data_IF_788592581981
#
_entry.id   IF_788592581981
#
_cell.length_a   1.000
_cell.length_b   1.000
_cell.length_c   1.000
_cell.angle_alpha   90.00
_cell.angle_beta   90.00
_cell.angle_gamma   90.00
#
_symmetry.space_group_name_H-M   'P 1'
#
loop_
_entity.id
_entity.type
_entity.pdbx_description
1 polymer ?
#
# COMPACT_ATOMS: atom_id res chain seq x y z
N UNK A 1 39.49 -18.71 0.61
CA UNK A 1 38.32 -17.39 0.81
C UNK A 1 37.70 -16.77 -0.54
N UNK A 2 37.93 -16.58 -1.54
CA UNK A 2 37.04 -16.14 -2.50
C UNK A 2 35.39 -16.90 -2.70
N UNK A 3 35.69 -18.55 -2.53
CA UNK A 3 34.30 -19.11 -2.71
C UNK A 3 33.35 -18.73 -2.02
N UNK A 4 33.40 -18.28 -0.75
CA UNK A 4 32.21 -18.02 0.30
C UNK A 4 31.52 -16.38 -0.20
N UNK A 5 32.31 -15.76 -0.74
CA UNK A 5 31.38 -14.75 -1.20
C UNK A 5 30.59 -14.86 -2.64
N UNK A 6 31.03 -15.72 -3.33
CA UNK A 6 30.10 -16.23 -4.44
C UNK A 6 28.63 -16.53 -3.78
N UNK A 7 28.64 -17.43 -2.73
CA UNK A 7 27.54 -17.92 -2.16
C UNK A 7 26.74 -17.26 -1.72
N UNK A 8 27.13 -15.96 -0.92
CA UNK A 8 26.56 -14.88 -0.57
C UNK A 8 25.68 -14.08 -1.30
N UNK A 9 26.77 -13.93 -2.32
CA UNK A 9 25.50 -13.78 -3.80
C UNK A 9 24.74 -14.37 -4.23
N UNK A 10 24.15 -15.47 -3.85
CA UNK A 10 23.63 -16.20 -4.60
C UNK A 10 22.05 -16.33 -3.40
N UNK A 11 22.72 -16.16 -2.14
CA UNK A 11 21.39 -15.88 -1.06
C UNK A 11 21.01 -14.84 -1.68
N UNK A 12 21.18 -13.56 -1.85
CA UNK A 12 20.03 -12.43 -1.97
C UNK A 12 19.32 -11.84 -2.94
N UNK A 13 19.45 -12.98 -4.22
CA UNK A 13 18.83 -13.19 -5.18
C UNK A 13 17.45 -14.28 -4.93
N UNK A 14 17.33 -14.62 -3.75
CA UNK A 14 16.43 -15.79 -3.28
C UNK A 14 14.96 -14.44 -2.82
N UNK A 15 15.18 -13.21 -3.45
CA UNK A 15 13.98 -12.42 -3.86
C UNK A 15 13.05 -13.26 -3.74
N UNK A 16 12.03 -13.22 -2.59
CA UNK A 16 10.59 -13.77 -2.58
C UNK A 16 9.99 -13.42 -3.65
N UNK A 17 9.39 -14.63 -4.47
CA UNK A 17 8.21 -14.97 -5.49
C UNK A 17 7.04 -14.69 -4.10
N UNK A 18 6.72 -13.62 -3.72
CA UNK A 18 5.77 -13.06 -2.75
C UNK A 18 4.67 -12.78 -3.95
N UNK A 19 3.87 -14.04 -4.67
CA UNK A 19 3.10 -13.92 -4.86
C UNK A 19 1.95 -13.19 -4.93
N UNK A 20 1.61 -12.36 -5.80
CA UNK A 20 0.00 -11.73 -5.99
C UNK A 20 -0.81 -11.25 -5.03
N UNK A 21 -0.43 -11.08 -4.07
CA UNK A 21 -1.27 -10.89 -2.68
C UNK A 21 -2.27 -9.65 -2.80
N UNK A 22 -3.14 -10.03 -1.77
CA UNK A 22 -4.28 -8.98 -1.81
C UNK A 22 -3.58 -7.70 -1.45
N UNK A 23 -3.19 -6.70 -2.27
CA UNK A 23 -2.57 -5.53 -1.68
C UNK A 23 -3.41 -4.57 -0.87
N UNK A 24 -4.54 -4.47 -1.42
CA UNK A 24 -5.72 -3.90 -0.58
C UNK A 24 -5.69 -3.59 1.08
N UNK A 25 -5.22 -4.56 1.61
CA UNK A 25 -4.70 -4.53 2.97
C UNK A 25 -3.74 -3.44 3.82
N UNK A 26 -3.00 -3.60 2.67
CA UNK A 26 -1.77 -2.34 2.97
C UNK A 26 -2.39 -0.72 2.36
N UNK A 27 -2.91 -1.05 1.67
CA UNK A 27 -3.38 0.18 0.59
C UNK A 27 -4.26 1.17 1.64
N UNK A 28 -5.48 0.71 1.76
CA UNK A 28 -6.54 0.64 1.84
C UNK A 28 -6.99 1.31 3.52
N UNK A 29 -6.60 0.26 4.17
CA UNK A 29 -6.43 0.16 5.53
C UNK A 29 -5.24 0.92 6.14
N UNK A 30 -6.23 1.82 7.65
CA UNK A 30 -5.36 2.65 8.30
C UNK A 30 -4.19 1.22 8.92
N UNK A 31 -2.79 1.36 8.97
CA UNK A 31 -2.12 0.47 9.58
C UNK A 31 -2.29 0.74 10.94
N UNK A 32 -2.09 -0.18 11.90
CA UNK A 32 -1.46 -0.24 13.30
C UNK A 32 -0.35 0.86 14.11
N UNK A 33 0.45 0.61 13.09
CA UNK A 33 1.49 1.77 13.17
C UNK A 33 2.47 2.57 12.16
N UNK A 34 3.22 3.45 12.03
CA UNK A 34 3.51 4.27 10.97
C UNK A 34 3.94 5.76 11.13
N UNK A 35 4.69 6.69 10.13
CA UNK A 35 5.03 7.79 10.44
C UNK A 35 3.38 8.60 10.84
N UNK A 36 3.75 10.20 11.66
CA UNK A 36 2.89 10.80 11.34
C UNK A 36 2.34 11.63 9.76
N UNK A 37 1.28 11.85 9.92
CA UNK A 37 0.70 12.27 8.38
C UNK A 37 1.70 13.65 8.62
N UNK A 38 2.83 13.85 7.69
CA UNK A 38 2.97 15.12 7.52
C UNK A 38 2.78 15.93 6.25
N UNK A 39 1.81 15.11 5.57
CA UNK A 39 0.75 15.93 4.55
C UNK A 39 -0.44 16.37 5.36
N UNK A 40 -0.87 17.47 5.22
CA UNK A 40 -2.13 18.20 5.24
C UNK A 40 -3.37 17.55 5.28
N UNK A 41 -3.48 16.90 4.45
CA UNK A 41 -4.96 16.01 4.06
C UNK A 41 -4.27 14.51 3.05
N UNK A 42 -4.26 13.30 3.34
CA UNK A 42 -4.56 11.78 3.60
C UNK A 42 -5.73 11.29 3.67
N UNK A 43 -5.87 10.23 3.26
CA UNK A 43 -7.25 8.98 2.78
C UNK A 43 -7.06 7.64 3.17
N UNK A 44 -7.58 7.23 4.02
CA UNK A 44 -8.14 5.57 4.30
C UNK A 44 -9.58 5.27 4.65
N UNK A 45 -9.76 3.92 3.70
CA UNK A 45 -10.48 3.16 3.83
C UNK A 45 -11.04 2.62 5.65
N UNK A 46 -12.33 3.52 5.99
CA UNK A 46 -12.80 2.95 7.49
C UNK A 46 -13.85 1.74 6.81
N UNK A 47 -13.74 0.65 7.45
CA UNK A 47 -14.59 -0.21 7.55
C UNK A 47 -15.87 -0.37 7.92
N UNK A 48 -15.30 0.46 9.39
CA UNK A 48 -16.74 0.53 9.89
C UNK A 48 -17.91 1.55 9.38
N UNK A 49 -17.48 2.42 8.61
CA UNK A 49 -18.12 3.62 7.96
C UNK A 49 -18.24 3.37 6.31
N UNK A 50 -17.56 2.09 5.94
CA UNK A 50 -18.03 1.99 4.81
C UNK A 50 -17.29 2.82 3.30
N UNK A 51 -16.84 3.86 4.02
CA UNK A 51 -16.03 4.97 3.16
C UNK A 51 -14.62 5.37 3.01
N UNK A 52 -13.96 5.94 2.61
CA UNK A 52 -12.40 6.68 3.06
C UNK A 52 -13.23 7.73 3.49
N UNK A 53 -11.93 8.06 4.33
CA UNK A 53 -11.83 9.17 5.53
C UNK A 53 -10.52 9.94 5.86
N UNK A 54 -10.61 11.05 6.27
CA UNK A 54 -9.46 11.87 6.21
C UNK A 54 -8.32 11.66 7.26
N UNK A 55 -7.57 11.31 7.25
CA UNK A 55 -6.31 11.47 8.25
C UNK A 55 -5.81 12.86 8.48
N UNK A 56 -5.53 13.47 9.59
CA UNK A 56 -5.65 14.45 9.89
C UNK A 56 -4.08 15.04 10.13
N UNK A 57 -3.35 15.92 10.12
CA UNK A 57 -2.24 16.03 9.84
C UNK A 57 -1.46 15.74 11.38
N UNK A 58 -0.07 15.42 11.21
CA UNK A 58 0.25 14.83 12.82
C UNK A 58 -0.55 13.13 13.29
N UNK A 59 -1.46 12.65 13.04
CA UNK A 59 -2.01 11.99 13.44
C UNK A 59 -1.41 10.63 12.96
N UNK A 60 -0.81 9.49 13.50
CA UNK A 60 -0.57 8.34 13.35
C UNK A 60 -1.51 7.30 13.23
N UNK A 61 -1.28 6.40 12.32
CA UNK A 61 -0.47 6.62 11.44
C UNK A 61 -1.29 7.12 10.00
N UNK A 62 -0.17 7.41 9.01
CA UNK A 62 -0.73 7.86 7.84
C UNK A 62 -1.70 7.13 6.47
N UNK A 63 -2.36 7.83 6.39
CA UNK A 63 -3.50 7.61 5.37
C UNK A 63 -2.13 7.33 3.66
N UNK A 64 -2.95 6.29 3.03
CA UNK A 64 -2.13 6.18 1.65
C UNK A 64 -2.33 7.47 0.73
N UNK A 65 -3.80 7.65 0.76
CA UNK A 65 -4.22 8.20 -0.67
C UNK A 65 -3.88 9.80 -0.31
N UNK A 66 -3.70 10.83 -1.37
CA UNK A 66 -3.85 12.28 -1.70
C UNK A 66 -4.85 12.69 -1.88
N UNK A 67 -6.26 11.89 -2.22
CA UNK A 67 -7.37 12.27 -2.74
C UNK A 67 -8.40 11.19 -2.16
N UNK A 68 -9.67 11.67 -1.99
CA UNK A 68 -10.82 10.93 -1.32
C UNK A 68 -11.38 10.30 -2.30
N UNK A 69 -11.35 10.56 -3.72
CA UNK A 69 -12.23 10.39 -5.21
C UNK A 69 -10.81 9.15 -5.79
N UNK A 70 -9.23 8.98 -5.50
CA UNK A 70 -8.67 7.68 -5.60
C UNK A 70 -8.69 6.48 -4.39
N UNK A 71 -9.26 7.46 -3.10
CA UNK A 71 -8.92 6.39 -2.09
C UNK A 71 -10.77 5.67 -2.25
N UNK A 72 -11.68 5.84 -2.71
CA UNK A 72 -13.05 5.49 -2.68
C UNK A 72 -12.98 4.35 -4.07
N UNK A 73 -12.46 5.08 -5.55
CA UNK A 73 -12.14 4.10 -6.55
C UNK A 73 -11.37 3.00 -6.12
N UNK A 74 -10.20 2.83 -5.47
CA UNK A 74 -9.62 1.57 -5.27
C UNK A 74 -9.86 0.69 -4.35
N UNK A 75 -10.84 1.74 -2.73
CA UNK A 75 -10.89 1.01 -1.83
C UNK A 75 -12.24 -0.09 -1.44
N UNK A 76 -13.01 0.64 -2.67
CA UNK A 76 -14.17 -0.09 -2.71
C UNK A 76 -14.38 -1.30 -3.02
N UNK A 77 -13.57 -1.68 -3.69
CA UNK A 77 -13.28 -3.33 -4.60
C UNK A 77 -12.65 -4.37 -3.62
N UNK A 78 -13.60 -5.57 -3.58
CA UNK A 78 -12.92 -6.63 -2.55
C UNK A 78 -11.91 -7.17 -2.83
N UNK A 79 -10.80 -7.44 -3.99
CA UNK A 79 -9.33 -7.76 -3.63
C UNK A 79 -8.98 -6.86 -5.11
N UNK A 80 -7.55 -6.90 -4.27
CA UNK A 80 -6.61 -6.18 -5.65
C UNK A 80 -5.54 -6.66 -6.15
N UNK A 81 -4.83 -7.81 -6.77
CA UNK A 81 -3.53 -8.18 -7.06
C UNK A 81 -2.78 -6.52 -7.56
N UNK A 82 -1.32 -6.62 -7.33
CA UNK A 82 -0.85 -5.72 -7.56
C UNK A 82 -0.74 -5.52 -9.36
N UNK A 83 -0.40 -6.52 -10.05
CA UNK A 83 -0.66 -6.32 -11.85
C UNK A 83 -1.98 -5.95 -11.92
N UNK A 84 -3.20 -6.37 -11.60
CA UNK A 84 -4.71 -5.61 -11.81
C UNK A 84 -4.83 -4.10 -11.37
N UNK A 85 -3.73 -3.76 -10.24
CA UNK A 85 -3.91 -2.38 -9.41
C UNK A 85 -2.78 -1.26 -10.74
N UNK A 86 -2.21 -2.02 -10.99
CA UNK A 86 -0.91 -1.38 -12.06
C UNK A 86 -1.93 -0.90 -13.34
N UNK A 87 -2.15 -2.11 -13.71
CA UNK A 87 -3.01 -1.88 -15.09
C UNK A 87 -4.37 -1.19 -14.95
N UNK A 88 -4.79 -0.79 -13.99
CA UNK A 88 -6.22 0.26 -13.86
C UNK A 88 -5.54 1.86 -12.91
N UNK A 89 -4.89 1.50 -12.54
CA UNK A 89 -4.02 3.12 -12.75
C UNK A 89 -3.46 3.76 -13.72
N UNK A 90 -2.97 2.98 -14.77
CA UNK A 90 -2.46 3.32 -15.85
C UNK A 90 -3.44 3.81 -17.10
N UNK A 91 -4.85 3.27 -16.90
CA UNK A 91 -5.80 3.88 -17.35
C UNK A 91 -6.39 5.05 -16.47
N UNK A 92 -6.37 5.70 -15.63
CA UNK A 92 -6.55 7.27 -14.87
C UNK A 92 -6.04 7.91 -15.89
N UNK A 93 -7.08 8.59 -16.04
CA UNK A 93 -6.66 10.35 -17.02
C UNK A 93 -5.67 10.83 -16.22
#
# INVERSE_FOLDING_TARGET
MKFFILISFLLVCQGSNEEDGNIIAELCFKPNSGPPCQKLKTYFWDKVKNRCVLSKHLMEPCGFFNTMDMCDKICTKEAWTLSHLEVYVRKLP
#
